data_IF_970998342798
#
_entry.id   IF_970998342798
#
_cell.length_a   1.000
_cell.length_b   1.000
_cell.length_c   1.000
_cell.angle_alpha   90.00
_cell.angle_beta   90.00
_cell.angle_gamma   90.00
#
_symmetry.space_group_name_H-M   'P 1'
#
loop_
_entity.id
_entity.type
_entity.pdbx_description
1 polymer ?
#
# COMPACT_ATOMS: atom_id res chain seq x y z
N UNK A 1 -46.83 26.30 -5.50
CA UNK A 1 -47.18 24.97 -5.89
C UNK A 1 -46.28 25.18 -7.11
N UNK A 2 -45.38 24.01 -6.92
CA UNK A 2 -45.41 22.38 -6.58
C UNK A 2 -44.08 22.01 -6.31
N UNK A 3 -43.75 20.86 -5.16
CA UNK A 3 -42.58 20.19 -4.86
C UNK A 3 -42.00 19.65 -6.32
N UNK A 4 -41.18 19.03 -6.21
CA UNK A 4 -40.61 17.66 -5.86
C UNK A 4 -38.94 17.92 -5.71
N UNK A 5 -38.28 17.83 -4.31
CA UNK A 5 -37.63 16.69 -4.23
C UNK A 5 -36.10 16.26 -4.70
N UNK A 6 -35.08 16.91 -4.31
CA UNK A 6 -34.01 16.16 -4.34
C UNK A 6 -33.95 14.54 -4.30
N UNK A 7 -33.15 14.17 -5.32
CA UNK A 7 -33.14 13.06 -5.52
C UNK A 7 -32.15 11.95 -4.62
N UNK A 8 -32.57 12.28 -3.19
CA UNK A 8 -31.20 11.94 -2.58
C UNK A 8 -31.20 10.24 -2.14
N UNK A 9 -31.80 9.67 -3.01
CA UNK A 9 -32.26 8.09 -2.55
C UNK A 9 -32.04 6.70 -4.06
N UNK A 10 -31.97 7.57 -5.20
CA UNK A 10 -31.96 6.59 -6.07
C UNK A 10 -30.58 5.77 -6.46
N UNK A 11 -30.42 4.47 -6.61
CA UNK A 11 -28.90 4.23 -6.46
C UNK A 11 -28.36 4.22 -7.93
N UNK A 12 -27.00 3.90 -8.09
CA UNK A 12 -26.43 3.87 -9.55
C UNK A 12 -27.36 3.69 -10.88
N UNK A 13 -27.98 4.86 -11.49
CA UNK A 13 -28.60 4.28 -12.57
C UNK A 13 -27.85 4.35 -14.54
N UNK A 14 -28.02 3.52 -14.63
CA UNK A 14 -27.30 2.47 -16.12
C UNK A 14 -28.07 3.89 -17.08
N UNK A 15 -27.32 3.81 -17.61
CA UNK A 15 -27.49 4.99 -18.99
C UNK A 15 -28.21 3.83 -20.33
N UNK A 16 -28.10 2.39 -20.38
CA UNK A 16 -28.30 1.61 -21.51
C UNK A 16 -29.83 1.74 -21.02
N UNK A 17 -29.72 1.42 -20.00
CA UNK A 17 -31.67 0.99 -20.06
C UNK A 17 -32.36 1.72 -19.09
N UNK A 18 -31.67 2.98 -18.17
CA UNK A 18 -32.32 4.09 -17.96
C UNK A 18 -33.02 3.55 -16.06
N UNK A 19 -32.41 1.80 -16.36
CA UNK A 19 -32.73 1.33 -14.68
C UNK A 19 -31.62 1.91 -14.08
N UNK A 20 -31.94 1.41 -12.37
CA UNK A 20 -31.67 1.48 -11.26
C UNK A 20 -30.92 0.37 -10.48
N UNK A 21 -29.81 0.48 -9.98
CA UNK A 21 -28.79 -0.58 -9.00
C UNK A 21 -27.88 -1.18 -9.55
N UNK A 22 -27.42 -0.55 -10.68
CA UNK A 22 -26.51 -1.75 -11.82
C UNK A 22 -25.81 -0.92 -12.63
N UNK A 23 -24.25 -0.83 -12.40
CA UNK A 23 -23.54 -0.36 -13.73
C UNK A 23 -23.58 -0.88 -14.94
N UNK A 24 -23.31 -0.34 -15.77
CA UNK A 24 -23.04 -0.14 -17.54
C UNK A 24 -22.92 -1.96 -17.67
N UNK A 25 -21.57 -2.25 -17.09
CA UNK A 25 -20.87 -3.67 -17.25
C UNK A 25 -22.01 -4.90 -16.98
N UNK A 26 -23.05 -4.41 -16.01
CA UNK A 26 -23.77 -5.26 -15.56
C UNK A 26 -25.16 -5.57 -16.34
N UNK A 27 -25.61 -4.19 -17.38
CA UNK A 27 -26.56 -4.59 -17.88
C UNK A 27 -26.99 -5.78 -19.30
N UNK A 28 -28.17 -6.03 -18.64
CA UNK A 28 -28.25 -7.21 -19.33
C UNK A 28 -28.74 -6.59 -20.90
N UNK A 29 -28.44 -5.46 -21.34
CA UNK A 29 -29.06 -4.78 -22.42
C UNK A 29 -28.01 -4.36 -23.18
N UNK A 30 -26.69 -4.20 -22.44
CA UNK A 30 -25.60 -3.65 -22.96
C UNK A 30 -24.68 -4.89 -23.52
N UNK A 31 -24.89 -6.44 -22.38
CA UNK A 31 -24.01 -7.53 -22.05
C UNK A 31 -24.78 -8.04 -23.37
N UNK A 32 -25.91 -8.06 -24.04
CA UNK A 32 -26.93 -8.61 -24.91
C UNK A 32 -26.11 -7.67 -26.74
N UNK A 33 -25.76 -6.38 -26.61
CA UNK A 33 -25.16 -5.82 -27.62
C UNK A 33 -23.41 -6.31 -27.67
N UNK A 34 -23.08 -6.24 -26.37
CA UNK A 34 -21.46 -6.80 -26.38
C UNK A 34 -21.77 -8.40 -27.04
N UNK A 35 -22.71 -9.46 -27.10
CA UNK A 35 -21.97 -10.74 -27.57
C UNK A 35 -22.62 -10.50 -28.86
N UNK A 36 -23.36 -9.28 -29.18
CA UNK A 36 -23.86 -9.03 -30.86
C UNK A 36 -22.56 -8.66 -31.45
N UNK A 37 -21.85 -8.06 -30.69
CA UNK A 37 -20.65 -7.26 -31.47
C UNK A 37 -19.54 -8.20 -31.42
N UNK A 38 -19.86 -9.48 -30.32
CA UNK A 38 -18.59 -10.68 -30.24
C UNK A 38 -18.83 -12.06 -31.28
N UNK A 39 -20.61 -12.27 -31.89
CA UNK A 39 -20.72 -13.05 -32.53
C UNK A 39 -20.52 -12.83 -34.35
N UNK A 40 -19.49 -12.06 -34.63
CA UNK A 40 -19.26 -11.97 -35.80
C UNK A 40 -18.06 -13.72 -35.60
N UNK A 41 -18.35 -14.78 -36.33
CA UNK A 41 -17.44 -15.98 -35.98
C UNK A 41 -17.75 -15.68 -37.55
N UNK A 42 -16.43 -15.64 -38.19
CA UNK A 42 -16.36 -16.33 -39.38
C UNK A 42 -17.47 -16.95 -40.51
N UNK A 43 -18.21 -15.73 -41.20
CA UNK A 43 -18.38 -16.26 -42.41
C UNK A 43 -18.15 -15.06 -43.70
N UNK A 44 -17.17 -15.32 -44.33
CA UNK A 44 -16.52 -14.50 -45.43
C UNK A 44 -17.60 -14.25 -46.33
N UNK A 45 -18.45 -12.67 -46.79
CA UNK A 45 -18.47 -12.25 -47.57
C UNK A 45 -19.14 -10.20 -47.26
N UNK A 46 -17.93 -9.68 -47.49
CA UNK A 46 -17.57 -8.29 -48.58
C UNK A 46 -18.24 -7.34 -48.02
N UNK A 47 -16.78 -6.06 -47.90
CA UNK A 47 -16.94 -5.02 -48.36
C UNK A 47 -17.61 -4.23 -46.76
N UNK A 48 -17.05 -3.67 -46.00
CA UNK A 48 -17.14 -2.24 -45.19
C UNK A 48 -15.27 -1.43 -45.16
N UNK A 49 -15.05 -0.89 -46.03
CA UNK A 49 -13.70 0.53 -46.09
C UNK A 49 -13.74 1.71 -45.04
N UNK A 50 -14.57 1.05 -43.60
CA UNK A 50 -14.41 2.07 -42.13
C UNK A 50 -14.09 1.42 -41.44
N UNK A 51 -13.58 0.26 -40.62
CA UNK A 51 -13.60 -0.32 -39.90
C UNK A 51 -11.51 -0.26 -39.73
N UNK A 52 -10.53 0.12 -40.47
CA UNK A 52 -9.36 0.16 -40.43
C UNK A 52 -9.12 1.40 -39.79
N UNK A 53 -9.48 2.46 -39.62
CA UNK A 53 -8.76 3.96 -38.77
C UNK A 53 -8.78 3.30 -37.41
N UNK A 54 -9.73 3.05 -36.81
CA UNK A 54 -9.96 2.96 -35.50
C UNK A 54 -9.34 1.76 -34.50
N UNK A 55 -9.40 0.35 -35.44
CA UNK A 55 -8.00 -0.52 -35.27
C UNK A 55 -6.58 -0.13 -35.13
N UNK A 56 -6.25 0.77 -36.19
CA UNK A 56 -5.24 1.34 -36.31
C UNK A 56 -4.85 2.13 -34.88
N UNK A 57 -5.88 3.40 -34.30
CA UNK A 57 -5.72 3.95 -33.46
C UNK A 57 -5.70 3.64 -32.19
N UNK A 58 -6.43 2.26 -32.09
CA UNK A 58 -6.11 1.29 -30.87
C UNK A 58 -5.15 0.63 -31.08
N UNK A 59 -4.03 0.36 -31.74
CA UNK A 59 -2.71 -0.35 -31.60
C UNK A 59 -1.60 0.75 -31.20
N UNK A 60 -1.98 1.54 -31.55
CA UNK A 60 -0.86 2.78 -31.35
C UNK A 60 -1.03 3.31 -30.37
N UNK A 61 -2.66 3.55 -29.12
CA UNK A 61 -2.60 3.51 -28.04
C UNK A 61 -2.24 2.82 -27.29
N UNK A 62 -1.94 1.45 -27.43
CA UNK A 62 -2.16 0.51 -26.60
C UNK A 62 -0.17 0.12 -26.67
N UNK A 63 0.48 0.65 -27.68
CA UNK A 63 1.80 0.52 -27.53
C UNK A 63 2.27 2.11 -26.30
N UNK A 64 2.01 3.41 -26.71
CA UNK A 64 2.61 4.42 -25.56
C UNK A 64 2.14 3.95 -24.27
N UNK A 65 1.07 3.01 -24.15
CA UNK A 65 0.50 2.42 -22.60
C UNK A 65 1.39 1.12 -22.21
N UNK A 66 2.11 0.38 -23.04
CA UNK A 66 3.12 -0.32 -23.00
C UNK A 66 4.53 -0.16 -22.96
N UNK A 67 4.94 1.64 -23.54
CA UNK A 67 5.93 1.98 -23.46
C UNK A 67 6.09 3.07 -21.65
N UNK A 68 5.04 3.24 -21.82
CA UNK A 68 4.65 3.96 -20.24
C UNK A 68 4.60 2.69 -18.93
N UNK A 69 4.07 1.94 -18.96
CA UNK A 69 3.90 0.53 -18.01
C UNK A 69 5.53 -0.07 -17.99
N UNK A 70 6.59 0.22 -19.05
CA UNK A 70 7.63 -0.03 -18.93
C UNK A 70 8.59 0.16 -18.16
N UNK A 71 8.25 1.95 -18.43
CA UNK A 71 9.07 3.18 -17.42
C UNK A 71 8.76 3.00 -16.12
N UNK A 72 7.59 3.04 -16.22
CA UNK A 72 7.01 3.00 -14.46
C UNK A 72 8.06 1.62 -13.28
N UNK A 73 7.26 0.45 -13.88
CA UNK A 73 7.84 -0.40 -13.81
C UNK A 73 9.68 -0.23 -13.37
N UNK A 74 10.28 0.55 -14.43
CA UNK A 74 11.71 0.47 -13.80
C UNK A 74 11.78 1.57 -12.45
N UNK A 75 11.22 2.67 -12.69
CA UNK A 75 11.03 3.56 -11.46
C UNK A 75 10.12 2.29 -10.35
N UNK A 76 9.59 2.07 -10.21
CA UNK A 76 9.36 0.95 -8.78
C UNK A 76 10.46 -0.08 -8.58
N UNK A 77 10.72 -0.51 -9.55
CA UNK A 77 12.01 -1.49 -8.85
C UNK A 77 13.07 -0.32 -8.23
N UNK A 78 13.69 1.10 -9.15
CA UNK A 78 14.72 1.82 -8.54
C UNK A 78 14.28 2.29 -6.86
N UNK A 79 12.97 2.28 -6.75
CA UNK A 79 12.32 2.87 -6.01
C UNK A 79 12.23 1.43 -4.67
N UNK A 80 12.26 0.75 -5.16
CA UNK A 80 11.81 -0.49 -3.76
C UNK A 80 13.45 -0.71 -3.49
N UNK A 81 14.52 -0.66 -3.83
CA UNK A 81 16.02 -1.11 -3.84
C UNK A 81 16.22 0.20 -2.92
N UNK A 82 16.06 1.52 -3.50
CA UNK A 82 16.89 2.70 -2.58
C UNK A 82 15.85 2.30 -1.03
N UNK A 83 14.47 2.01 -0.83
CA UNK A 83 13.91 1.54 0.42
C UNK A 83 14.48 0.62 1.23
N UNK A 84 14.98 -0.31 0.36
CA UNK A 84 15.32 -1.73 0.90
C UNK A 84 16.83 -1.12 1.92
N UNK A 85 17.86 -0.23 1.12
CA UNK A 85 18.96 0.45 1.39
C UNK A 85 18.80 0.97 3.01
N UNK A 86 17.81 2.12 2.47
CA UNK A 86 17.61 2.64 3.58
C UNK A 86 16.99 2.10 4.98
N UNK A 87 15.68 1.06 4.91
CA UNK A 87 16.04 -0.01 5.73
C UNK A 87 16.93 -0.35 6.47
N UNK A 88 17.42 -1.02 5.82
CA UNK A 88 18.90 -1.76 6.57
C UNK A 88 19.86 -0.81 7.37
N UNK A 89 19.94 0.81 6.73
CA UNK A 89 20.67 1.91 7.48
C UNK A 89 19.96 1.71 8.49
N UNK A 90 19.05 2.00 8.54
CA UNK A 90 17.93 2.22 9.94
C UNK A 90 18.37 1.45 10.75
N UNK A 91 17.99 0.18 10.36
CA UNK A 91 18.24 -1.48 11.43
C UNK A 91 19.62 -0.95 11.78
N UNK A 92 20.72 -0.97 11.12
CA UNK A 92 22.20 -0.98 11.68
C UNK A 92 22.21 0.60 13.07
N UNK A 93 21.64 1.50 12.54
CA UNK A 93 21.54 2.63 13.62
C UNK A 93 21.01 2.30 14.82
N UNK A 94 19.64 1.93 14.83
CA UNK A 94 19.60 1.43 16.16
C UNK A 94 19.74 0.51 16.26
N UNK A 95 20.26 -0.69 15.92
CA UNK A 95 21.60 -1.28 16.89
C UNK A 95 22.57 -0.79 17.40
N UNK A 96 23.59 -0.39 17.02
CA UNK A 96 24.55 0.70 17.54
C UNK A 96 23.86 1.47 18.51
N UNK A 97 22.84 2.60 18.90
CA UNK A 97 22.07 3.02 19.79
C UNK A 97 21.87 1.93 20.94
N UNK A 98 21.17 0.99 20.62
CA UNK A 98 20.89 0.01 21.81
C UNK A 98 22.52 -0.55 22.65
N UNK A 99 23.29 -0.71 21.28
CA UNK A 99 24.35 -1.59 22.16
C UNK A 99 25.16 -0.73 23.35
N UNK A 100 25.29 1.13 22.55
CA UNK A 100 25.58 1.90 23.61
C UNK A 100 24.72 2.76 24.70
N UNK A 101 23.87 2.28 24.98
CA UNK A 101 22.50 2.57 25.63
C UNK A 101 22.79 1.18 26.84
N UNK A 102 22.89 -0.07 26.68
CA UNK A 102 23.28 -1.04 27.13
C UNK A 102 24.79 -0.88 27.86
N UNK A 103 25.52 -0.65 27.05
CA UNK A 103 27.25 -0.42 27.69
C UNK A 103 27.00 0.79 29.02
N UNK A 104 26.13 1.74 28.43
CA UNK A 104 26.07 2.73 29.63
C UNK A 104 25.48 2.17 31.29
N UNK A 105 24.44 1.76 30.56
CA UNK A 105 23.61 1.17 31.52
C UNK A 105 24.45 -0.21 32.65
N UNK A 106 24.77 -1.29 31.61
CA UNK A 106 26.11 -1.83 32.28
C UNK A 106 26.82 -0.90 33.36
N UNK A 107 27.79 0.21 32.90
CA UNK A 107 28.40 0.52 33.66
C UNK A 107 28.01 1.20 34.90
N UNK A 108 26.38 1.75 35.12
CA UNK A 108 26.38 2.25 36.25
C UNK A 108 25.70 0.99 36.74
N UNK A 109 25.24 -0.02 36.45
CA UNK A 109 24.86 -1.15 37.78
C UNK A 109 26.05 -1.36 37.96
N UNK A 110 27.22 -1.70 37.96
CA UNK A 110 28.53 -2.06 38.32
C UNK A 110 29.10 -0.89 39.27
N UNK A 111 28.76 0.23 39.30
CA UNK A 111 29.33 1.12 40.25
C UNK A 111 27.44 0.96 41.34
N UNK A 112 26.60 1.04 41.03
CA UNK A 112 25.59 0.53 42.03
C UNK A 112 26.38 -0.47 43.06
N UNK A 113 26.38 -1.86 42.17
CA UNK A 113 27.06 -2.83 42.98
C UNK A 113 28.01 -2.67 44.06
N UNK A 114 28.57 -1.65 43.72
CA UNK A 114 30.26 -1.19 44.46
C UNK A 114 29.63 -0.28 45.46
N UNK A 115 28.71 0.15 45.40
CA UNK A 115 28.31 1.08 46.32
C UNK A 115 27.60 0.60 47.27
N UNK A 116 26.41 -0.64 46.78
CA UNK A 116 25.68 -1.57 48.08
C UNK A 116 26.50 -2.50 48.91
N UNK A 117 27.81 -2.81 47.98
CA UNK A 117 28.77 -3.59 49.21
C UNK A 117 29.51 -2.40 49.95
N UNK A 118 30.15 -1.31 49.72
CA UNK A 118 30.11 -0.52 50.64
C UNK A 118 29.20 0.13 52.08
N UNK A 119 28.08 0.15 51.21
CA UNK A 119 27.05 0.06 52.63
C UNK A 119 26.93 -1.06 53.66
N UNK A 120 26.59 -2.06 53.13
CA UNK A 120 26.62 -3.25 53.56
C UNK A 120 27.84 -3.67 54.74
N UNK A 121 29.16 -3.02 54.25
CA UNK A 121 30.36 -3.56 55.27
C UNK A 121 30.32 -2.40 56.44
N UNK A 122 29.88 -1.52 55.78
CA UNK A 122 29.49 -0.41 57.44
C UNK A 122 28.30 -0.62 57.98
N UNK A 123 27.42 -1.15 57.61
CA UNK A 123 26.16 -1.41 58.55
C UNK A 123 26.56 -2.56 59.28
N UNK A 124 27.59 -3.39 58.59
CA UNK A 124 28.38 -4.30 59.77
C UNK A 124 29.54 -3.80 60.74
N UNK A 125 30.01 -2.97 60.85
CA UNK A 125 30.97 -1.97 61.61
C UNK A 125 30.39 -1.37 63.10
N UNK A 126 28.87 -0.97 63.00
CA UNK A 126 28.39 -0.18 63.78
C UNK A 126 26.95 -1.00 64.58
N UNK A 127 26.71 -1.96 64.79
CA UNK A 127 26.28 -2.96 65.91
C UNK A 127 27.10 -2.19 67.21
N UNK A 128 26.56 -1.26 67.90
CA UNK A 128 26.81 -0.97 69.76
C UNK A 128 26.08 -1.83 70.12
N UNK A 129 26.71 -3.00 70.77
CA UNK A 129 26.64 -3.58 72.11
C UNK A 129 25.95 -3.57 73.36
N UNK A 130 24.82 -3.10 73.51
CA UNK A 130 24.62 -2.28 74.75
C UNK A 130 25.12 -3.49 75.92
N UNK A 131 25.87 -2.54 76.85
CA UNK A 131 26.37 -2.45 77.72
C UNK A 131 25.02 -2.53 79.12
N UNK A 132 24.85 -3.99 79.52
CA UNK A 132 23.66 -3.85 80.51
C UNK A 132 23.89 -4.08 81.49
#
# INVERSE_FOLDING_TARGET
RTDEKANQGKGVQCHECEGYDHIRIECAIYLKKQKKSQAVSWSDEDDSEGEVENESELCIRSEEVCKTLEKQKKIIAHLQAERNDHLSTISELNNEELVHMSKQVRMLNNDTDMLENIIEVGQQSGKPKGVG
#
